data_IF_965188760928
#
_entry.id   IF_965188760928
#
_cell.length_a   1.000
_cell.length_b   1.000
_cell.length_c   1.000
_cell.angle_alpha   90.00
_cell.angle_beta   90.00
_cell.angle_gamma   90.00
#
_symmetry.space_group_name_H-M   'P 1'
#
loop_
_entity.id
_entity.type
_entity.pdbx_description
1 polymer ?
#
# COMPACT_ATOMS: atom_id res chain seq x y z
N UNK A 1 -11.54 10.41 -10.49
CA UNK A 1 -10.56 9.10 -10.21
C UNK A 1 -9.95 8.76 -11.73
N UNK A 2 -8.87 8.94 -11.77
CA UNK A 2 -8.19 8.75 -12.96
C UNK A 2 -8.47 7.12 -13.55
N UNK A 3 -8.49 7.09 -14.81
CA UNK A 3 -8.40 5.74 -15.19
C UNK A 3 -7.27 5.17 -16.08
N UNK A 4 -6.37 5.74 -14.99
CA UNK A 4 -4.61 5.71 -14.76
C UNK A 4 -3.89 3.96 -14.19
N UNK A 5 -3.12 4.14 -14.96
CA UNK A 5 -2.30 2.53 -14.44
C UNK A 5 -1.68 3.38 -12.94
N UNK A 6 -0.79 2.17 -12.14
CA UNK A 6 0.04 3.00 -11.19
C UNK A 6 0.90 3.80 -11.25
N UNK A 7 1.16 4.28 -12.87
CA UNK A 7 2.07 5.65 -13.04
C UNK A 7 1.47 7.21 -12.85
N UNK A 8 0.00 7.22 -13.06
CA UNK A 8 -0.72 8.21 -12.51
C UNK A 8 -0.54 9.22 -13.73
N UNK A 9 -0.12 8.85 -14.65
CA UNK A 9 0.38 9.62 -15.79
C UNK A 9 -0.69 10.94 -15.87
N UNK A 10 -1.80 11.00 -15.98
CA UNK A 10 -2.89 12.01 -16.00
C UNK A 10 -2.74 13.25 -14.95
N UNK A 11 -1.80 12.51 -13.64
CA UNK A 11 -2.37 13.62 -12.53
C UNK A 11 -0.74 14.06 -13.14
N UNK A 12 0.21 13.25 -13.18
CA UNK A 12 1.56 14.08 -13.51
C UNK A 12 1.83 15.02 -14.46
N UNK A 13 0.60 14.97 -15.82
CA UNK A 13 0.57 15.69 -16.98
C UNK A 13 -0.62 16.93 -16.61
N UNK A 14 -0.95 16.94 -15.35
CA UNK A 14 -2.03 18.22 -14.42
C UNK A 14 -3.64 18.22 -15.12
N UNK A 15 -3.80 16.82 -15.83
CA UNK A 15 -5.00 16.54 -16.52
C UNK A 15 -6.30 16.11 -15.19
N UNK A 16 -5.76 15.60 -14.09
CA UNK A 16 -6.61 15.34 -13.14
C UNK A 16 -6.33 16.03 -11.68
N UNK A 17 -7.29 16.43 -10.63
CA UNK A 17 -6.74 17.18 -9.43
C UNK A 17 -6.43 15.95 -8.60
N UNK A 18 -6.58 15.14 -8.89
CA UNK A 18 -6.42 13.97 -7.89
C UNK A 18 -5.65 12.67 -7.82
N UNK A 19 -4.69 12.46 -7.52
CA UNK A 19 -3.69 10.72 -7.79
C UNK A 19 -3.66 10.01 -5.92
N UNK A 20 -3.67 9.03 -5.82
CA UNK A 20 -3.39 8.12 -4.77
C UNK A 20 -1.67 7.73 -5.52
N UNK A 21 -0.47 7.87 -4.97
CA UNK A 21 0.43 7.66 -4.64
C UNK A 21 1.00 6.93 -3.50
N UNK A 22 1.86 6.00 -3.34
CA UNK A 22 2.87 5.80 -2.33
C UNK A 22 3.64 6.88 -1.94
N UNK A 23 4.36 6.84 -0.87
CA UNK A 23 4.60 7.85 -0.01
C UNK A 23 6.21 7.78 -0.59
N UNK A 24 6.97 6.85 -1.09
CA UNK A 24 8.20 6.60 -1.84
C UNK A 24 8.48 6.87 -2.82
N UNK A 25 6.68 7.01 -3.45
CA UNK A 25 6.73 7.38 -5.17
C UNK A 25 7.03 9.32 -5.09
N UNK A 26 6.57 9.72 -4.36
CA UNK A 26 6.60 11.19 -4.01
C UNK A 26 7.59 12.06 -3.78
N UNK A 27 8.57 11.34 -3.22
CA UNK A 27 9.84 11.94 -3.19
C UNK A 27 11.27 11.82 -4.29
N UNK A 28 10.58 10.29 -5.20
CA UNK A 28 11.30 10.22 -6.11
C UNK A 28 11.61 10.97 -7.54
N UNK A 29 12.54 11.21 -7.96
CA UNK A 29 12.79 12.40 -9.18
C UNK A 29 11.98 11.93 -9.91
N UNK A 30 11.19 10.54 -10.32
CA UNK A 30 10.31 10.34 -11.40
C UNK A 30 8.80 10.95 -11.12
N UNK A 31 8.59 11.46 -9.87
CA UNK A 31 7.36 12.93 -9.50
C UNK A 31 8.13 14.08 -9.35
N UNK A 32 9.10 14.48 -8.93
CA UNK A 32 9.43 15.67 -8.25
C UNK A 32 9.87 16.39 -9.21
N UNK A 33 10.61 15.86 -10.43
CA UNK A 33 11.17 16.41 -11.49
C UNK A 33 10.19 16.53 -12.72
N UNK A 34 8.84 15.83 -12.53
CA UNK A 34 8.00 15.87 -13.53
C UNK A 34 7.02 16.71 -13.17
N UNK A 35 6.44 16.98 -12.05
CA UNK A 35 5.37 17.80 -11.66
C UNK A 35 5.80 19.33 -11.61
N UNK A 36 5.16 20.05 -12.39
CA UNK A 36 5.47 21.60 -12.51
C UNK A 36 4.26 22.51 -12.14
N UNK A 37 3.51 21.51 -11.30
CA UNK A 37 2.55 22.62 -10.74
C UNK A 37 2.45 22.44 -9.03
N UNK A 38 1.87 23.05 -8.07
CA UNK A 38 1.25 22.87 -6.83
C UNK A 38 0.23 22.41 -6.49
N UNK A 39 0.65 21.26 -5.64
CA UNK A 39 0.27 20.02 -4.91
C UNK A 39 0.34 19.89 -3.48
N UNK A 40 -0.69 19.63 -2.55
CA UNK A 40 -0.84 19.12 -1.27
C UNK A 40 -1.26 18.08 -1.03
N UNK A 41 -0.20 16.82 -0.01
CA UNK A 41 -0.71 15.69 0.75
C UNK A 41 -1.96 15.94 1.86
N UNK A 42 -2.86 15.16 1.07
CA UNK A 42 -4.01 14.97 1.81
C UNK A 42 -4.31 13.84 2.69
N UNK A 43 -5.34 13.35 3.88
CA UNK A 43 -5.63 11.75 3.64
C UNK A 43 -6.57 11.49 2.45
N UNK A 44 -7.03 10.09 2.42
CA UNK A 44 -7.78 9.57 1.31
C UNK A 44 -9.06 9.48 1.66
N UNK A 45 -9.94 9.85 0.69
CA UNK A 45 -11.25 10.41 1.15
C UNK A 45 -12.05 9.41 2.05
N UNK A 46 -12.89 9.86 2.96
CA UNK A 46 -13.31 8.74 3.59
C UNK A 46 -14.59 8.19 2.82
N UNK A 47 -14.90 6.96 3.55
CA UNK A 47 -15.75 5.69 3.24
C UNK A 47 -16.92 6.25 3.87
N UNK A 48 -18.07 5.96 3.56
CA UNK A 48 -19.63 6.38 4.12
C UNK A 48 -20.09 5.25 5.00
N UNK A 49 -18.83 4.48 5.67
CA UNK A 49 -19.41 3.63 6.74
C UNK A 49 -18.15 3.94 8.14
N UNK A 50 -17.09 5.28 7.57
CA UNK A 50 -16.26 5.53 8.63
C UNK A 50 -16.29 6.72 9.36
N UNK A 51 -16.23 7.25 10.71
CA UNK A 51 -16.18 8.50 10.92
C UNK A 51 -14.64 9.31 10.46
N UNK A 52 -14.00 8.99 10.40
CA UNK A 52 -12.63 9.58 10.53
C UNK A 52 -11.69 8.71 9.50
N UNK A 53 -10.38 9.99 8.70
CA UNK A 53 -9.88 9.03 8.04
C UNK A 53 -9.29 7.74 8.35
N UNK A 54 -8.55 6.52 7.30
CA UNK A 54 -8.13 5.55 7.28
C UNK A 54 -6.80 5.46 6.66
N UNK A 55 -5.51 5.00 7.18
CA UNK A 55 -4.49 4.80 6.40
C UNK A 55 -4.15 3.21 6.02
N UNK A 56 -5.05 2.32 5.22
CA UNK A 56 -4.42 1.05 5.33
C UNK A 56 -3.19 0.99 5.03
N UNK A 57 -2.41 0.23 5.59
CA UNK A 57 -0.85 -0.36 5.12
C UNK A 57 -1.34 -1.69 4.26
N UNK A 58 -0.95 -1.56 3.06
CA UNK A 58 -0.97 -2.92 2.27
C UNK A 58 0.04 -4.06 2.65
N UNK A 59 1.08 -3.38 2.94
CA UNK A 59 2.42 -4.50 3.11
C UNK A 59 3.29 -4.15 3.46
N UNK A 60 3.77 -4.80 4.74
CA UNK A 60 5.57 -4.59 5.44
C UNK A 60 6.73 -5.12 5.23
N UNK A 61 7.83 -3.98 4.57
CA UNK A 61 8.80 -4.75 4.55
C UNK A 61 9.72 -5.66 5.85
N UNK A 62 9.60 -7.31 5.56
CA UNK A 62 9.58 -8.04 6.37
C UNK A 62 11.31 -8.75 6.62
N UNK A 63 11.99 -9.22 7.31
CA UNK A 63 12.89 -10.33 7.13
C UNK A 63 12.67 -11.23 6.93
N UNK A 64 12.81 -12.42 6.45
CA UNK A 64 12.38 -13.89 6.51
C UNK A 64 13.78 -14.86 6.87
N UNK A 65 13.62 -15.47 7.41
CA UNK A 65 15.10 -16.38 7.53
C UNK A 65 14.49 -17.98 6.90
N UNK A 66 15.40 -18.18 6.38
CA UNK A 66 14.96 -19.62 5.74
C UNK A 66 14.99 -20.47 6.85
N UNK A 67 13.95 -21.32 6.60
CA UNK A 67 14.03 -22.48 7.72
C UNK A 67 14.76 -23.67 7.52
N UNK A 68 15.84 -23.88 6.75
CA UNK A 68 17.27 -24.72 6.59
C UNK A 68 18.10 -23.82 7.04
N UNK A 69 18.35 -22.62 7.67
CA UNK A 69 19.51 -21.97 8.02
C UNK A 69 20.33 -22.76 9.04
N UNK A 70 21.35 -23.23 8.85
CA UNK A 70 22.36 -23.48 10.29
C UNK A 70 22.59 -22.57 11.04
N UNK A 71 22.13 -21.31 11.09
CA UNK A 71 22.39 -20.41 12.05
C UNK A 71 21.33 -19.42 12.12
N UNK A 72 20.02 -19.56 12.46
CA UNK A 72 19.30 -18.78 12.06
C UNK A 72 19.18 -17.93 13.25
N UNK A 73 19.56 -17.33 14.62
CA UNK A 73 19.98 -16.63 15.47
C UNK A 73 21.24 -15.81 14.77
N UNK A 74 22.04 -16.27 14.42
CA UNK A 74 22.89 -15.47 13.61
C UNK A 74 22.94 -14.30 12.79
N UNK A 75 21.52 -15.11 12.15
CA UNK A 75 21.48 -14.08 11.03
C UNK A 75 20.31 -12.86 11.47
N UNK A 76 19.57 -13.59 12.95
CA UNK A 76 19.05 -12.36 13.69
C UNK A 76 20.16 -11.08 14.19
N UNK A 77 21.21 -11.93 14.84
CA UNK A 77 22.39 -10.69 15.09
C UNK A 77 22.57 -10.13 14.07
N UNK A 78 22.74 -10.42 12.89
CA UNK A 78 23.32 -9.39 12.03
C UNK A 78 22.23 -8.94 11.13
N UNK A 79 21.17 -8.74 10.95
CA UNK A 79 19.99 -8.01 10.68
C UNK A 79 20.08 -7.19 11.91
N UNK A 80 19.87 -7.45 13.28
CA UNK A 80 20.15 -6.33 13.48
C UNK A 80 21.37 -5.46 14.57
N UNK A 81 22.34 -6.00 14.03
CA UNK A 81 23.56 -5.21 13.68
C UNK A 81 23.59 -4.18 12.47
N UNK A 82 23.14 -4.71 10.92
CA UNK A 82 23.03 -3.93 10.11
C UNK A 82 21.82 -2.68 10.34
N UNK A 83 20.64 -3.19 10.61
CA UNK A 83 19.58 -2.28 10.67
C UNK A 83 19.18 -2.14 12.44
N UNK A 84 18.90 -0.88 13.10
CA UNK A 84 19.20 -1.01 14.58
C UNK A 84 17.92 -0.11 14.12
N UNK A 85 17.37 -0.20 15.26
CA UNK A 85 15.60 0.29 15.32
C UNK A 85 15.68 1.60 15.60
N UNK A 86 16.61 2.38 15.99
CA UNK A 86 17.06 3.45 16.53
C UNK A 86 17.11 4.22 14.97
N UNK A 87 18.07 3.92 14.30
CA UNK A 87 18.11 4.37 12.63
C UNK A 87 17.03 3.99 11.49
N UNK A 88 16.10 3.16 12.27
CA UNK A 88 14.77 2.67 11.71
C UNK A 88 13.47 3.97 11.91
N UNK A 89 13.47 4.66 13.36
CA UNK A 89 12.29 5.66 13.56
C UNK A 89 12.80 7.07 13.09
N UNK A 90 14.42 7.00 13.36
CA UNK A 90 15.19 8.35 12.35
C UNK A 90 14.91 8.75 10.70
N UNK A 91 15.16 7.01 10.26
CA UNK A 91 14.90 7.05 8.66
C UNK A 91 13.14 7.44 8.25
N UNK A 92 12.51 6.77 8.88
CA UNK A 92 10.95 7.29 9.09
C UNK A 92 10.61 8.55 9.34
N UNK A 93 11.14 9.08 10.19
CA UNK A 93 11.03 10.92 10.32
C UNK A 93 11.90 11.48 9.39
N UNK A 94 13.14 11.30 8.82
CA UNK A 94 13.52 12.12 7.72
C UNK A 94 12.86 11.71 6.51
N UNK A 95 12.26 10.62 6.46
CA UNK A 95 11.43 10.10 5.21
C UNK A 95 10.09 11.16 4.78
N UNK A 96 9.64 11.55 6.27
CA UNK A 96 8.57 12.35 6.33
C UNK A 96 8.69 13.71 6.09
N UNK A 97 10.05 14.29 6.30
CA UNK A 97 10.49 15.51 6.23
C UNK A 97 10.68 16.08 4.97
N UNK A 98 11.13 14.98 4.12
CA UNK A 98 11.38 15.25 2.97
C UNK A 98 10.26 15.04 2.13
N UNK A 99 9.53 14.37 2.33
CA UNK A 99 8.18 14.35 1.64
C UNK A 99 6.84 15.33 2.24
N UNK A 100 7.30 16.28 2.98
CA UNK A 100 6.36 17.19 3.79
C UNK A 100 6.31 18.78 2.90
N UNK A 101 5.51 18.91 2.20
CA UNK A 101 5.56 20.55 1.23
C UNK A 101 5.37 22.00 1.98
N UNK A 102 4.44 21.40 3.64
CA UNK A 102 3.99 22.40 4.27
C UNK A 102 4.01 21.67 5.71
N UNK A 103 3.24 21.92 6.43
CA UNK A 103 2.82 21.60 8.21
C UNK A 103 2.16 21.06 8.25
N UNK A 104 0.59 21.06 7.06
CA UNK A 104 -0.13 20.71 6.64
C UNK A 104 0.00 18.67 6.22
N UNK A 105 1.07 19.08 5.33
CA UNK A 105 1.32 17.58 4.85
C UNK A 105 2.24 16.94 5.51
N UNK A 106 3.27 18.09 6.60
CA UNK A 106 3.76 16.66 7.43
C UNK A 106 2.83 16.20 8.60
N UNK A 107 1.55 16.94 9.25
CA UNK A 107 0.75 16.71 10.18
C UNK A 107 -0.15 15.23 9.78
N UNK A 108 -0.37 15.43 8.40
CA UNK A 108 -1.40 14.33 7.99
C UNK A 108 -0.30 12.94 7.70
N UNK A 109 1.15 13.22 7.43
CA UNK A 109 1.89 11.87 7.23
C UNK A 109 2.33 11.61 8.60
N UNK A 110 2.54 11.97 9.42
CA UNK A 110 2.98 11.89 11.03
C UNK A 110 1.30 10.91 11.35
N UNK A 111 0.19 11.75 11.10
CA UNK A 111 -0.75 10.93 11.69
C UNK A 111 -1.17 9.37 11.16
N UNK A 112 -0.68 9.30 9.64
CA UNK A 112 -1.05 8.24 8.81
C UNK A 112 0.12 7.24 9.85
N UNK A 113 1.31 7.31 10.46
CA UNK A 113 2.39 6.59 11.37
C UNK A 113 1.81 6.20 12.09
N UNK A 114 1.76 7.38 13.21
CA UNK A 114 0.62 7.30 14.51
C UNK A 114 -0.02 6.78 14.62
N UNK A 115 -1.24 6.77 13.62
CA UNK A 115 -2.30 5.89 13.78
C UNK A 115 -2.26 4.61 13.64
N UNK A 116 -1.44 3.82 12.67
CA UNK A 116 -1.10 2.77 12.22
C UNK A 116 -1.42 1.85 13.28
N UNK A 117 -2.49 0.99 13.25
CA UNK A 117 -3.01 0.15 14.24
C UNK A 117 -1.69 -1.42 14.65
N UNK A 118 -0.74 -1.19 13.00
CA UNK A 118 0.02 -2.39 13.30
C UNK A 118 -0.46 -3.65 12.53
N UNK A 119 -1.98 -3.45 11.89
CA UNK A 119 -2.53 -4.38 10.75
C UNK A 119 -2.17 -3.56 9.31
N UNK A 120 -2.17 -5.11 9.01
CA UNK A 120 -1.56 -5.48 7.44
C UNK A 120 -2.65 -5.89 6.91
N UNK A 121 -2.52 -5.73 5.47
CA UNK A 121 -3.61 -6.81 4.38
C UNK A 121 -2.98 -7.73 3.65
N UNK A 122 -2.17 -8.73 3.75
CA UNK A 122 -0.98 -9.82 3.36
C UNK A 122 -2.13 -10.60 2.46
N UNK A 123 -2.81 -9.85 1.83
CA UNK A 123 -3.79 -10.84 1.01
C UNK A 123 -2.89 -11.05 -0.23
N UNK A 124 -2.04 -9.92 -0.79
CA UNK A 124 -1.85 -10.11 -2.21
C UNK A 124 -0.26 -10.99 -1.92
N UNK A 125 -0.14 -11.81 -1.01
CA UNK A 125 1.07 -13.03 -1.31
C UNK A 125 0.27 -14.21 -1.44
N UNK A 126 -1.22 -14.48 -0.67
CA UNK A 126 -2.16 -15.69 -0.95
C UNK A 126 -2.93 -15.51 -2.08
N UNK A 127 -3.97 -14.98 -2.27
CA UNK A 127 -4.63 -14.21 -3.25
C UNK A 127 -4.48 -13.60 -4.33
N UNK A 128 -2.84 -13.33 -4.73
CA UNK A 128 -2.70 -12.67 -5.72
C UNK A 128 -2.87 -10.90 -5.63
N UNK A 129 -2.17 -10.17 -6.57
CA UNK A 129 -2.55 -9.09 -6.71
C UNK A 129 -3.67 -8.27 -6.63
N UNK A 130 -4.35 -7.42 -6.59
CA UNK A 130 -5.54 -6.96 -7.07
C UNK A 130 -5.62 -6.03 -8.21
N UNK A 131 -4.76 -5.89 -8.92
CA UNK A 131 -4.79 -5.50 -10.41
C UNK A 131 -4.75 -6.13 -11.04
N UNK A 132 -4.06 -7.61 -11.04
CA UNK A 132 -4.00 -8.46 -11.74
C UNK A 132 -5.29 -9.38 -12.13
N UNK A 133 -6.03 -9.19 -13.13
CA UNK A 133 -7.02 -10.11 -13.56
C UNK A 133 -7.29 -11.43 -13.94
N UNK A 134 -6.14 -11.91 -13.64
CA UNK A 134 -5.83 -13.49 -13.80
C UNK A 134 -6.12 -13.92 -12.33
N UNK A 135 -5.76 -12.96 -11.18
CA UNK A 135 -6.22 -13.40 -9.66
C UNK A 135 -8.03 -13.57 -9.26
N UNK A 136 -7.89 -14.34 -8.45
CA UNK A 136 -9.43 -14.36 -8.06
C UNK A 136 -9.74 -13.05 -7.93
N UNK A 137 -9.26 -12.10 -6.65
CA UNK A 137 -9.79 -10.78 -6.40
C UNK A 137 -9.35 -9.87 -7.09
N UNK A 138 -8.57 -10.15 -8.55
CA UNK A 138 -8.38 -9.22 -9.23
C UNK A 138 -8.96 -8.81 -10.26
N UNK A 139 -9.55 -10.09 -10.61
CA UNK A 139 -10.70 -10.30 -11.25
C UNK A 139 -12.11 -9.78 -10.88
N UNK A 140 -11.96 -10.11 -10.04
CA UNK A 140 -13.56 -9.26 -9.33
C UNK A 140 -13.46 -7.90 -9.53
N UNK A 141 -12.46 -7.46 -8.88
CA UNK A 141 -12.45 -6.18 -9.18
C UNK A 141 -12.32 -5.48 -10.51
N UNK A 142 -11.46 -6.31 -11.65
CA UNK A 142 -11.86 -5.83 -13.03
C UNK A 142 -12.98 -6.24 -13.72
N UNK A 143 -14.11 -6.80 -13.35
CA UNK A 143 -15.04 -7.35 -13.48
C UNK A 143 -16.71 -6.26 -13.18
N UNK A 144 -16.27 -5.79 -11.63
CA UNK A 144 -16.84 -4.49 -10.87
C UNK A 144 -16.24 -3.05 -12.14
N UNK A 145 -15.10 -2.84 -12.16
CA UNK A 145 -14.58 -1.92 -13.03
C UNK A 145 -14.84 -1.24 -14.28
N UNK A 146 -14.52 -2.57 -15.37
CA UNK A 146 -14.25 -2.56 -16.53
C UNK A 146 -15.84 -3.23 -17.25
N UNK A 147 -16.33 -4.40 -16.57
CA UNK A 147 -17.63 -5.26 -17.05
C UNK A 147 -18.78 -4.26 -16.83
N UNK A 148 -18.94 -3.83 -15.94
CA UNK A 148 -20.18 -2.96 -15.67
C UNK A 148 -20.69 -4.20 -14.10
N UNK A 149 -19.93 -5.08 -13.54
CA UNK A 149 -20.74 -6.37 -12.91
C UNK A 149 -21.74 -5.51 -11.77
N UNK A 150 -22.21 -5.30 -10.84
CA UNK A 150 -21.99 -5.01 -9.21
C UNK A 150 -20.79 -5.68 -8.32
N UNK A 151 -20.23 -4.69 -7.65
CA UNK A 151 -19.31 -5.33 -6.58
C UNK A 151 -19.93 -6.49 -5.95
N UNK A 152 -20.92 -6.29 -5.26
CA UNK A 152 -21.53 -7.50 -4.99
C UNK A 152 -21.44 -8.92 -5.41
N UNK A 153 -22.22 -8.37 -6.91
CA UNK A 153 -22.17 -9.88 -7.71
C UNK A 153 -20.76 -10.33 -7.90
N UNK A 154 -19.95 -9.42 -8.47
CA UNK A 154 -18.72 -9.69 -8.54
C UNK A 154 -17.72 -10.72 -7.35
N UNK A 155 -17.55 -9.99 -6.42
CA UNK A 155 -16.99 -10.72 -5.31
C UNK A 155 -18.04 -11.89 -4.19
N UNK A 156 -19.05 -11.92 -4.82
CA UNK A 156 -19.88 -13.39 -4.15
C UNK A 156 -19.84 -14.49 -5.37
N UNK A 157 -19.23 -14.20 -7.14
CA UNK A 157 -18.56 -15.33 -7.63
C UNK A 157 -17.46 -16.14 -7.95
N UNK A 158 -16.54 -14.86 -6.66
CA UNK A 158 -14.90 -15.73 -6.56
C UNK A 158 -14.74 -15.87 -4.86
N UNK A 159 -16.04 -15.47 -4.00
CA UNK A 159 -15.97 -16.20 -2.72
C UNK A 159 -15.44 -17.35 -2.03
N UNK A 160 -16.04 -18.67 -3.25
CA UNK A 160 -15.48 -19.98 -2.71
C UNK A 160 -14.33 -20.33 -3.07
N UNK A 161 -13.72 -19.75 -4.11
CA UNK A 161 -12.29 -19.69 -4.70
C UNK A 161 -11.23 -19.33 -4.09
N UNK A 162 -11.78 -18.25 -3.14
CA UNK A 162 -10.87 -17.64 -2.21
C UNK A 162 -11.09 -17.99 -0.79
N UNK A 163 -12.32 -18.32 -0.23
CA UNK A 163 -12.17 -19.60 0.81
C UNK A 163 -11.38 -21.02 0.26
N UNK A 164 -11.44 -21.48 -0.69
CA UNK A 164 -10.50 -22.81 -0.87
C UNK A 164 -9.21 -22.34 -0.76
N UNK A 165 -8.99 -21.65 -1.46
CA UNK A 165 -7.08 -20.72 -1.23
C UNK A 165 -7.25 -20.61 0.36
N UNK A 166 -7.94 -20.12 1.16
CA UNK A 166 -7.50 -19.74 2.41
C UNK A 166 -7.52 -21.22 3.11
N UNK A 167 -8.40 -21.98 3.12
CA UNK A 167 -8.50 -23.30 3.73
C UNK A 167 -7.56 -23.98 3.05
N UNK A 168 -6.70 -24.02 1.82
CA UNK A 168 -5.29 -24.91 1.62
C UNK A 168 -4.09 -24.16 2.47
N UNK A 169 -3.77 -22.76 2.49
CA UNK A 169 -3.05 -22.39 3.22
C UNK A 169 -2.90 -21.79 4.96
N UNK A 170 -4.09 -22.12 5.18
CA UNK A 170 -4.12 -21.79 6.62
C UNK A 170 -4.62 -23.10 7.69
N UNK A 171 -5.36 -24.03 7.24
CA UNK A 171 -6.19 -25.61 7.70
C UNK A 171 -5.95 -26.74 6.77
N UNK A 172 -4.70 -26.80 6.59
CA UNK A 172 -4.00 -28.37 5.64
C UNK A 172 -2.70 -28.36 6.46
#
# INVERSE_FOLDING_TARGET
ISKGDWQQKEFLAGQVAMASFPLWNIIDPSFTDVVEFEYGIVPLPKGPHVDDYQFPARQADAFYLPVNSANPMGLVALHRYLFRAEEEEEGIEEMLIEAALDQVSYEVLVRAVEEWSGEMYIMEGILGPTWDTSYPLGGAIGKALYEGQSPAAAMEAVAPVIQQTLDKEFND
#
